data_IF_714083892802
#
_entry.id   IF_714083892802
#
_cell.length_a   1.000
_cell.length_b   1.000
_cell.length_c   1.000
_cell.angle_alpha   90.00
_cell.angle_beta   90.00
_cell.angle_gamma   90.00
#
_symmetry.space_group_name_H-M   'P 1'
#
loop_
_entity.id
_entity.type
_entity.pdbx_description
1 polymer ?
#
# COMPACT_ATOMS: atom_id res chain seq x y z
N UNK A 1 14.22 -7.41 -2.90
CA UNK A 1 12.76 -6.06 -2.70
C UNK A 1 12.10 -6.71 -3.81
N UNK A 2 10.68 -6.24 -3.38
CA UNK A 2 9.61 -6.73 -4.02
C UNK A 2 9.00 -4.99 -4.94
N UNK A 3 8.46 -5.97 -6.02
CA UNK A 3 8.32 -4.21 -7.28
C UNK A 3 6.63 -4.20 -6.48
N UNK A 4 5.64 -3.17 -6.56
CA UNK A 4 4.30 -2.94 -6.66
C UNK A 4 4.07 -1.73 -8.03
N UNK A 5 3.42 -2.27 -9.06
CA UNK A 5 3.01 -1.78 -9.99
C UNK A 5 2.19 -0.70 -9.90
N UNK A 6 1.81 0.21 -9.72
CA UNK A 6 0.81 1.46 -9.66
C UNK A 6 0.23 1.79 -11.00
N UNK A 7 -0.98 1.18 -11.13
CA UNK A 7 -2.28 1.09 -12.46
C UNK A 7 -3.76 1.90 -12.09
N UNK A 8 -3.62 2.49 -10.78
CA UNK A 8 -4.69 3.12 -10.45
C UNK A 8 -5.09 4.35 -11.85
N UNK A 9 -6.74 4.90 -11.81
CA UNK A 9 -6.65 6.02 -12.56
C UNK A 9 -6.69 5.45 -14.31
N UNK A 10 -6.67 4.67 -14.57
CA UNK A 10 -6.54 3.33 -15.67
C UNK A 10 -5.26 3.59 -15.82
N UNK A 11 -4.40 3.64 -15.20
CA UNK A 11 -2.74 3.27 -15.23
C UNK A 11 -2.37 4.91 -16.01
N UNK A 12 -2.96 5.52 -14.69
CA UNK A 12 -2.74 7.54 -15.20
C UNK A 12 -3.22 7.35 -16.80
N UNK A 13 -4.33 6.96 -17.15
CA UNK A 13 -4.82 7.17 -18.24
C UNK A 13 -4.08 6.26 -19.91
N UNK A 14 -3.35 5.44 -19.38
CA UNK A 14 -2.79 4.37 -20.34
C UNK A 14 -2.97 3.33 -21.01
N UNK A 15 -3.97 2.86 -19.75
CA UNK A 15 -5.38 1.48 -20.11
C UNK A 15 -4.88 0.84 -18.77
N UNK A 16 -5.45 -0.04 -17.78
CA UNK A 16 -5.03 -0.44 -16.62
C UNK A 16 -4.86 -2.17 -17.09
N UNK A 17 -5.58 -2.36 -17.72
CA UNK A 17 -5.85 -3.93 -18.04
C UNK A 17 -4.36 -4.18 -19.14
N UNK A 18 -4.43 -3.15 -20.39
CA UNK A 18 -3.20 -3.75 -21.13
C UNK A 18 -1.71 -3.50 -20.60
N UNK A 19 -1.86 -2.21 -19.55
CA UNK A 19 -0.65 -2.20 -18.71
C UNK A 19 -0.40 -3.26 -17.77
N UNK A 20 -0.93 -3.63 -17.20
CA UNK A 20 -1.23 -4.64 -16.08
C UNK A 20 -0.90 -6.00 -16.55
N UNK A 21 -1.49 -6.38 -18.00
CA UNK A 21 -1.41 -7.57 -18.42
C UNK A 21 0.67 -7.66 -19.50
N UNK A 22 0.81 -6.68 -19.62
CA UNK A 22 2.46 -6.42 -20.06
C UNK A 22 3.23 -6.55 -18.82
N UNK A 23 3.34 -6.22 -17.35
CA UNK A 23 4.00 -5.57 -16.83
C UNK A 23 3.59 -6.83 -15.89
N UNK A 24 2.68 -8.30 -15.61
CA UNK A 24 2.47 -9.11 -14.61
C UNK A 24 3.41 -9.40 -14.10
N UNK A 25 4.55 -10.27 -15.21
CA UNK A 25 5.57 -11.22 -14.87
C UNK A 25 6.87 -9.94 -14.60
N UNK A 26 6.67 -9.20 -14.40
CA UNK A 26 7.39 -8.07 -14.13
C UNK A 26 7.87 -7.48 -12.91
N UNK A 27 6.30 -7.26 -11.92
CA UNK A 27 5.63 -7.00 -10.84
C UNK A 27 5.65 -7.89 -9.74
N UNK A 28 5.27 -7.75 -8.89
CA UNK A 28 5.32 -9.03 -7.41
C UNK A 28 3.79 -8.15 -7.07
N UNK A 29 3.59 -7.14 -7.34
CA UNK A 29 2.20 -6.49 -7.26
C UNK A 29 1.41 -5.80 -7.97
N UNK A 30 0.43 -5.63 -8.23
CA UNK A 30 -0.56 -4.29 -8.43
C UNK A 30 -1.21 -3.30 -7.56
N UNK A 31 -1.38 -1.79 -7.87
CA UNK A 31 -2.35 -1.08 -7.10
C UNK A 31 -3.01 -0.16 -7.68
N UNK A 32 -4.39 -0.46 -6.96
CA UNK A 32 -5.45 0.46 -7.47
C UNK A 32 -5.74 1.25 -7.08
N UNK A 33 -6.74 2.55 -6.89
CA UNK A 33 -7.46 3.59 -5.89
C UNK A 33 -8.71 2.80 -5.31
N UNK A 34 -9.37 2.48 -6.35
CA UNK A 34 -10.53 1.67 -6.03
C UNK A 34 -11.14 0.23 -6.43
N UNK A 35 -12.12 -0.42 -5.96
CA UNK A 35 -12.99 -1.76 -5.85
C UNK A 35 -12.66 -1.78 -7.53
N UNK A 36 -13.67 -1.03 -7.92
CA UNK A 36 -14.01 -1.61 -9.62
C UNK A 36 -12.93 -1.47 -10.17
N UNK A 37 -11.61 -0.44 -10.19
CA UNK A 37 -10.48 -1.34 -10.52
C UNK A 37 -10.10 -2.10 -10.36
N UNK A 38 -9.57 -2.67 -9.34
CA UNK A 38 -9.07 -4.04 -8.88
C UNK A 38 -10.58 -5.16 -9.65
N UNK A 39 -11.52 -5.01 -9.65
CA UNK A 39 -12.57 -6.35 -9.99
C UNK A 39 -12.23 -6.40 -11.65
N UNK A 40 -11.71 -4.89 -12.36
CA UNK A 40 -11.93 -5.21 -13.74
C UNK A 40 -10.69 -5.59 -14.25
N UNK A 41 -9.17 -6.12 -13.47
CA UNK A 41 -8.14 -6.09 -13.61
C UNK A 41 -8.06 -8.25 -13.55
N UNK A 42 -9.08 -8.35 -12.30
CA UNK A 42 -9.40 -9.66 -12.47
C UNK A 42 -10.01 -9.81 -13.00
N UNK A 43 -11.35 -9.31 -13.76
CA UNK A 43 -12.25 -9.96 -15.13
C UNK A 43 -11.32 -10.34 -16.13
N UNK A 44 -10.26 -9.81 -16.21
CA UNK A 44 -9.52 -10.05 -17.43
C UNK A 44 -7.91 -10.07 -17.51
N UNK A 45 -7.84 -11.20 -16.25
CA UNK A 45 -7.24 -12.39 -15.93
C UNK A 45 -5.95 -11.90 -15.67
N UNK A 46 -5.72 -10.93 -14.47
CA UNK A 46 -4.99 -10.66 -14.19
C UNK A 46 -4.74 -11.68 -12.65
N UNK A 47 -3.69 -12.12 -12.31
CA UNK A 47 -3.69 -13.19 -11.26
C UNK A 47 -2.51 -12.57 -9.96
N UNK A 48 -2.07 -11.47 -10.51
CA UNK A 48 -0.92 -11.19 -9.36
C UNK A 48 -1.76 -10.61 -8.37
N UNK A 49 -0.95 -10.14 -6.81
CA UNK A 49 -1.77 -9.56 -6.00
C UNK A 49 -2.02 -8.17 -6.38
N UNK A 50 -2.85 -7.84 -5.74
CA UNK A 50 -3.88 -6.61 -6.19
C UNK A 50 -4.06 -5.57 -4.44
N UNK A 51 -3.38 -4.72 -4.51
CA UNK A 51 -3.75 -3.79 -2.94
C UNK A 51 -4.36 -2.37 -3.80
N UNK A 52 -5.71 -2.75 -2.54
CA UNK A 52 -6.51 -1.24 -3.37
C UNK A 52 -5.93 0.15 -1.76
N UNK A 53 -5.15 0.95 -2.68
CA UNK A 53 -4.61 1.93 -1.77
C UNK A 53 -5.69 2.90 -0.82
N UNK A 54 -6.51 3.15 -1.51
CA UNK A 54 -8.10 3.58 -0.73
C UNK A 54 -8.43 3.16 0.24
N UNK A 55 -9.67 4.00 0.30
CA UNK A 55 -10.85 3.78 1.21
C UNK A 55 -11.63 2.42 0.36
N UNK A 56 -12.18 1.47 0.44
CA UNK A 56 -13.24 0.94 0.20
C UNK A 56 -14.39 0.55 0.95
N UNK A 57 -15.62 1.02 0.67
CA UNK A 57 -17.37 1.05 1.50
C UNK A 57 -17.16 -0.38 2.54
N UNK A 58 -17.59 -0.75 3.34
CA UNK A 58 -17.97 -1.75 4.02
C UNK A 58 -18.72 -2.14 3.27
N UNK A 59 -19.87 -2.17 1.72
CA UNK A 59 -20.87 -2.92 1.44
C UNK A 59 -20.12 -3.18 -0.03
N UNK A 60 -19.18 -3.38 -0.21
CA UNK A 60 -18.22 -3.64 -1.10
C UNK A 60 -17.39 -4.73 -0.72
N UNK A 61 -16.98 -5.28 0.63
CA UNK A 61 -16.24 -6.14 0.96
C UNK A 61 -16.82 -7.56 0.59
N UNK A 62 -17.65 -7.67 0.21
CA UNK A 62 -18.05 -8.75 -0.45
C UNK A 62 -17.45 -9.35 -1.97
N UNK A 63 -17.04 -8.11 -2.63
CA UNK A 63 -16.57 -8.46 -3.95
C UNK A 63 -15.06 -8.22 -3.58
N UNK A 64 -14.60 -7.53 -2.57
CA UNK A 64 -13.00 -7.92 -2.01
C UNK A 64 -12.49 -9.15 -1.39
N UNK A 65 -13.30 -9.30 -0.68
CA UNK A 65 -13.38 -11.32 -0.52
C UNK A 65 -13.28 -11.90 -1.53
N UNK A 66 -14.38 -11.91 -2.02
CA UNK A 66 -14.57 -12.70 -3.75
C UNK A 66 -13.76 -12.90 -4.48
N UNK A 67 -12.62 -11.48 -5.13
CA UNK A 67 -11.57 -11.56 -6.06
C UNK A 67 -10.27 -11.91 -5.37
N UNK A 68 -10.42 -12.10 -4.69
CA UNK A 68 -8.97 -11.82 -3.26
C UNK A 68 -7.91 -10.65 -3.63
N UNK A 69 -8.60 -9.80 -3.30
CA UNK A 69 -7.67 -8.03 -3.36
C UNK A 69 -7.75 -7.91 -2.10
N UNK A 70 -6.44 -7.35 -1.93
CA UNK A 70 -6.01 -6.67 -0.31
C UNK A 70 -6.11 -5.71 0.05
N UNK A 71 -6.85 -4.98 0.73
CA UNK A 71 -7.28 -4.08 1.23
C UNK A 71 -6.43 -3.27 2.73
N UNK A 72 -6.02 -1.63 1.78
CA UNK A 72 -5.86 -0.68 3.16
C UNK A 72 -6.58 -1.32 4.10
N UNK A 73 -5.79 -0.71 5.64
CA UNK A 73 -6.74 -0.82 6.81
C UNK A 73 -6.31 0.62 7.38
N UNK A 74 -6.76 1.37 7.71
CA UNK A 74 -6.56 2.83 8.63
C UNK A 74 -7.36 3.10 9.84
N UNK A 75 -8.29 1.21 10.07
CA UNK A 75 -8.46 1.68 11.94
C UNK A 75 -9.25 0.62 12.01
N UNK A 76 -9.46 0.00 13.75
CA UNK A 76 -10.04 -1.55 14.12
C UNK A 76 -11.02 -1.58 13.59
N UNK A 77 -11.98 -0.70 13.40
CA UNK A 77 -13.66 -0.45 13.25
C UNK A 77 -13.41 -1.09 11.60
N UNK A 78 -12.32 -1.00 10.60
CA UNK A 78 -12.60 -0.94 9.24
C UNK A 78 -12.30 -2.46 9.24
N UNK A 79 -11.04 -2.94 9.81
CA UNK A 79 -10.31 -4.22 9.95
C UNK A 79 -11.92 -5.11 10.56
N UNK A 80 -12.48 -5.15 11.52
CA UNK A 80 -13.77 -5.76 12.38
C UNK A 80 -14.90 -6.03 11.16
N UNK A 81 -14.65 -4.54 10.50
CA UNK A 81 -16.05 -5.18 8.97
C UNK A 81 -16.03 -5.97 8.06
N UNK A 82 -14.38 -5.65 7.86
CA UNK A 82 -13.70 -6.70 7.16
C UNK A 82 -13.96 -7.86 7.08
N UNK A 83 -13.43 -8.73 8.53
CA UNK A 83 -12.90 -9.69 9.25
C UNK A 83 -14.48 -10.62 9.31
N UNK A 84 -15.83 -10.04 9.26
CA UNK A 84 -17.06 -9.99 9.53
C UNK A 84 -17.47 -10.63 8.33
N UNK A 85 -17.27 -9.84 7.04
CA UNK A 85 -17.41 -10.38 5.73
C UNK A 85 -16.71 -11.76 5.40
N UNK A 86 -15.16 -11.41 5.64
CA UNK A 86 -14.35 -12.87 5.32
C UNK A 86 -14.87 -13.89 5.77
N UNK A 87 -14.86 -14.20 7.24
CA UNK A 87 -15.37 -15.00 8.15
C UNK A 87 -17.32 -15.55 7.49
N UNK A 88 -17.67 -14.40 6.76
CA UNK A 88 -19.03 -15.05 6.16
C UNK A 88 -18.79 -16.00 4.53
N UNK A 89 -17.67 -15.56 4.05
CA UNK A 89 -17.59 -16.25 3.26
C UNK A 89 -16.49 -17.46 3.33
N UNK A 90 -15.97 -17.64 4.54
CA UNK A 90 -14.97 -18.50 4.87
C UNK A 90 -14.01 -18.82 4.25
N UNK A 91 -13.34 -17.47 4.08
CA UNK A 91 -11.81 -16.87 3.36
C UNK A 91 -11.10 -15.96 4.32
N UNK A 92 -9.87 -16.22 4.31
CA UNK A 92 -9.77 -15.09 4.82
C UNK A 92 -8.53 -13.57 3.81
N UNK A 93 -9.28 -12.26 4.29
CA UNK A 93 -9.08 -11.34 4.03
C UNK A 93 -7.56 -10.92 3.91
N UNK A 94 -6.89 -10.07 2.88
CA UNK A 94 -5.05 -10.27 2.77
C UNK A 94 -5.60 -8.27 3.13
N UNK A 95 -4.37 -7.97 3.74
CA UNK A 95 -4.57 -6.46 4.60
C UNK A 95 -2.97 -5.92 4.74
N UNK A 96 -3.10 -4.68 4.28
CA UNK A 96 -1.63 -3.77 4.37
C UNK A 96 -2.15 -2.57 5.62
N UNK A 97 -1.55 -2.13 6.71
CA UNK A 97 -2.13 -1.15 7.32
C UNK A 97 -1.50 0.06 6.68
N UNK A 98 -2.03 1.36 6.79
CA UNK A 98 -1.85 2.13 6.44
C UNK A 98 -1.16 2.90 8.03
N UNK A 99 0.10 3.73 8.03
CA UNK A 99 0.19 4.66 8.39
C UNK A 99 0.69 6.37 8.34
N UNK A 100 -0.13 7.01 9.58
CA UNK A 100 -0.31 8.31 8.25
C UNK A 100 1.16 8.91 9.37
N UNK A 101 2.46 9.24 8.48
CA UNK A 101 3.74 9.64 9.37
C UNK A 101 3.52 11.13 8.56
N UNK A 102 2.68 11.79 8.64
CA UNK A 102 2.59 12.96 8.34
C UNK A 102 1.72 13.65 6.62
N UNK A 103 1.66 12.26 6.01
CA UNK A 103 0.95 12.72 4.75
C UNK A 103 -0.48 13.45 5.40
N UNK A 104 -0.99 13.16 6.08
CA UNK A 104 -2.43 13.58 6.82
C UNK A 104 -3.80 13.16 5.74
N UNK A 105 -3.65 11.95 5.37
CA UNK A 105 -4.64 11.26 4.42
C UNK A 105 -5.76 10.35 4.72
N UNK A 106 -5.16 9.07 5.10
CA UNK A 106 -5.12 8.17 5.85
C UNK A 106 -4.36 7.48 6.54
N UNK A 107 -4.53 6.71 7.67
CA UNK A 107 -3.64 5.85 8.20
C UNK A 107 -3.78 5.95 10.02
N UNK A 108 -3.18 5.31 10.45
CA UNK A 108 -3.02 5.08 11.93
C UNK A 108 -2.40 5.75 12.47
N UNK A 109 -2.47 6.86 13.00
CA UNK A 109 -1.54 7.77 13.99
C UNK A 109 -0.27 6.90 14.66
N UNK A 110 1.00 7.42 14.74
CA UNK A 110 2.22 7.03 15.25
C UNK A 110 2.43 7.79 17.18
N UNK A 111 0.99 6.65 17.35
CA UNK A 111 0.69 6.71 18.83
C UNK A 111 0.88 5.20 19.62
N UNK A 112 1.06 5.66 20.84
CA UNK A 112 0.91 4.00 21.51
C UNK A 112 -0.04 3.68 21.28
N UNK A 113 -1.55 4.27 21.46
CA UNK A 113 -3.18 3.97 21.31
C UNK A 113 -3.56 3.30 20.30
N UNK A 114 -3.02 4.40 19.00
CA UNK A 114 -3.12 3.61 17.54
C UNK A 114 -2.41 2.28 16.84
N UNK A 115 -1.19 1.88 17.64
CA UNK A 115 0.13 0.99 17.93
C UNK A 115 -1.12 -0.38 18.01
N UNK A 116 -1.66 0.28 19.94
CA UNK A 116 -2.91 -0.71 20.06
C UNK A 116 -3.59 -1.11 19.92
N UNK A 117 -4.55 -0.45 19.06
CA UNK A 117 -5.36 -0.35 17.82
C UNK A 117 -5.06 -1.77 16.83
N UNK A 118 -4.01 -1.38 16.30
CA UNK A 118 -3.03 -1.90 14.74
C UNK A 118 -2.93 -3.26 15.53
N UNK A 119 -2.18 -3.64 16.35
CA UNK A 119 -2.07 -4.83 16.81
C UNK A 119 -2.90 -5.53 17.02
N UNK A 120 -4.04 -5.51 17.29
CA UNK A 120 -5.51 -6.24 17.67
C UNK A 120 -5.75 -6.75 16.37
N UNK A 121 -5.84 -5.80 15.29
CA UNK A 121 -5.68 -6.84 13.78
C UNK A 121 -5.06 -8.10 13.24
N UNK A 122 -3.98 -8.27 14.10
CA UNK A 122 -3.50 -9.54 14.28
C UNK A 122 -3.63 -10.35 14.39
N UNK A 123 -4.24 -10.73 15.48
CA UNK A 123 -5.34 -11.46 16.34
C UNK A 123 -6.76 -11.89 15.84
N UNK A 124 -7.15 -11.05 14.40
CA UNK A 124 -8.40 -11.19 13.98
C UNK A 124 -8.28 -12.56 12.88
N UNK A 125 -8.78 -13.79 12.97
CA UNK A 125 -8.49 -14.87 12.52
C UNK A 125 -8.78 -15.17 11.11
N UNK A 126 -9.94 -14.51 10.54
CA UNK A 126 -9.75 -14.35 8.99
C UNK A 126 -9.30 -12.65 7.94
N UNK A 127 -8.31 -12.28 8.91
CA UNK A 127 -7.75 -10.89 8.31
C UNK A 127 -5.69 -12.27 8.17
N UNK A 128 -5.64 -11.77 7.22
CA UNK A 128 -4.06 -11.91 6.76
C UNK A 128 -3.46 -10.60 6.74
N UNK A 129 -2.60 -10.10 7.76
CA UNK A 129 -1.87 -8.97 7.55
C UNK A 129 -0.79 -8.77 7.08
N UNK A 130 -0.33 -8.57 5.92
CA UNK A 130 0.49 -9.11 5.15
C UNK A 130 1.55 -7.81 4.36
N UNK A 131 1.41 -6.57 4.63
CA UNK A 131 2.03 -5.39 5.08
C UNK A 131 1.64 -4.13 5.58
N UNK A 132 2.50 -3.17 5.75
CA UNK A 132 2.45 -2.00 6.74
C UNK A 132 2.44 -0.86 5.20
N UNK A 133 2.49 0.19 5.30
CA UNK A 133 3.14 1.25 4.65
C UNK A 133 2.48 2.62 5.16
N UNK A 134 3.14 4.33 4.26
CA UNK A 134 2.91 5.11 4.87
C UNK A 134 3.54 5.59 3.10
N UNK A 135 3.12 6.84 3.10
CA UNK A 135 3.33 7.42 1.78
C UNK A 135 3.81 9.14 2.19
N UNK A 136 5.36 9.13 0.96
CA UNK A 136 6.11 10.59 1.04
C UNK A 136 5.28 11.54 0.86
N UNK A 137 5.54 12.65 1.31
CA UNK A 137 4.22 14.01 1.18
C UNK A 137 5.11 14.25 0.15
N UNK A 138 6.49 14.56 -0.12
CA UNK A 138 7.43 15.81 -1.06
C UNK A 138 9.17 14.86 -0.93
N UNK A 139 8.30 13.60 -1.37
CA UNK A 139 9.83 13.17 -1.63
C UNK A 139 10.51 13.41 -2.94
N UNK A 140 10.01 13.88 -3.90
CA UNK A 140 9.99 14.54 -5.10
C UNK A 140 10.82 16.51 -5.16
N UNK A 141 11.06 16.77 -3.74
CA UNK A 141 11.53 18.04 -3.34
C UNK A 141 13.14 17.74 -3.31
N UNK A 142 13.67 19.01 -2.98
CA UNK A 142 14.91 19.31 -2.94
C UNK A 142 15.70 18.72 -1.55
N UNK A 143 14.69 19.65 -0.65
CA UNK A 143 14.66 19.37 1.07
C UNK A 143 13.80 17.98 1.03
N UNK A 144 14.69 17.03 1.64
CA UNK A 144 14.40 15.74 2.45
C UNK A 144 14.16 15.71 3.70
N UNK A 145 14.29 17.08 4.74
CA UNK A 145 13.97 17.22 5.80
C UNK A 145 12.17 16.71 6.32
N UNK A 146 11.44 16.49 5.68
CA UNK A 146 10.11 15.95 6.12
C UNK A 146 10.37 15.00 5.91
N UNK A 147 11.22 14.05 4.18
CA UNK A 147 10.98 12.61 4.30
C UNK A 147 11.06 11.87 5.45
N UNK A 148 12.74 12.80 5.78
CA UNK A 148 13.32 11.84 7.46
C UNK A 148 12.85 12.06 8.01
N UNK A 149 11.85 12.77 8.76
CA UNK A 149 10.79 12.89 9.94
C UNK A 149 9.48 11.61 9.62
N UNK A 150 9.38 11.94 8.11
CA UNK A 150 8.56 10.53 8.00
C UNK A 150 8.89 8.84 8.28
N UNK A 151 9.94 8.73 7.85
CA UNK A 151 10.60 7.34 7.93
C UNK A 151 11.29 7.13 9.59
N UNK A 152 11.58 8.19 10.19
CA UNK A 152 11.67 8.10 11.58
C UNK A 152 10.42 7.57 12.33
N UNK A 153 9.05 8.33 11.96
CA UNK A 153 8.08 7.70 12.75
C UNK A 153 7.50 6.95 12.01
N UNK A 154 7.85 6.29 10.56
CA UNK A 154 7.42 4.85 10.32
C UNK A 154 8.15 3.99 11.44
N UNK A 155 9.60 4.19 11.12
CA UNK A 155 10.24 3.11 12.29
C UNK A 155 9.45 2.84 13.54
N UNK A 156 9.26 4.23 14.05
CA UNK A 156 8.32 4.22 15.34
C UNK A 156 7.26 3.60 15.44
N UNK A 157 6.28 3.38 14.47
CA UNK A 157 5.19 2.28 14.28
C UNK A 157 6.04 1.31 14.34
N UNK A 158 6.64 0.84 13.40
CA UNK A 158 6.80 -0.97 13.57
C UNK A 158 7.60 -0.98 14.52
N UNK A 159 8.60 -0.29 15.49
CA UNK A 159 8.96 -0.61 16.89
C UNK A 159 7.57 -1.01 17.58
N UNK A 160 6.72 0.06 17.28
CA UNK A 160 5.69 0.08 19.12
C UNK A 160 5.03 -1.12 18.74
N UNK A 161 4.85 -1.60 17.34
CA UNK A 161 4.00 -2.99 16.47
C UNK A 161 4.90 -4.15 17.01
N UNK A 162 6.47 -4.29 17.03
CA UNK A 162 7.12 -5.06 17.61
C UNK A 162 6.95 -5.34 18.80
N UNK A 163 6.99 -4.58 19.66
CA UNK A 163 7.03 -4.56 20.90
C UNK A 163 5.58 -4.97 21.72
N UNK A 164 4.61 -5.36 20.59
CA UNK A 164 3.04 -5.83 20.85
C UNK A 164 3.52 -7.35 20.52
N UNK A 165 4.32 -7.91 19.97
CA UNK A 165 4.61 -9.37 18.92
C UNK A 165 4.04 -9.53 17.86
N UNK A 166 3.65 -8.17 17.47
CA UNK A 166 3.52 -7.64 15.68
C UNK A 166 4.35 -7.35 14.80
N UNK A 167 4.82 -8.66 13.99
CA UNK A 167 6.02 -8.38 12.82
C UNK A 167 5.20 -8.32 11.12
N UNK A 168 5.53 -7.24 10.81
CA UNK A 168 4.87 -6.88 9.95
C UNK A 168 5.39 -7.39 8.50
N UNK A 169 5.60 -8.40 7.53
CA UNK A 169 6.19 -9.27 6.34
C UNK A 169 6.70 -8.11 5.10
N UNK A 170 5.58 -7.23 4.87
CA UNK A 170 5.79 -6.29 3.85
C UNK A 170 5.87 -4.98 4.52
N UNK A 171 6.97 -4.43 4.43
CA UNK A 171 7.46 -2.58 4.79
C UNK A 171 7.17 -1.97 3.47
N UNK A 172 6.59 -0.89 3.06
CA UNK A 172 6.82 -0.10 1.96
C UNK A 172 6.75 1.23 2.18
N UNK A 173 7.26 2.66 1.83
CA UNK A 173 7.54 3.65 2.02
C UNK A 173 7.52 4.06 0.90
N UNK A 174 8.35 3.80 -0.09
CA UNK A 174 8.81 4.39 -1.59
C UNK A 174 7.88 4.23 -2.60
N UNK A 175 7.10 5.64 -2.98
CA UNK A 175 6.85 6.06 -4.23
C UNK A 175 7.99 6.03 -5.32
N UNK A 176 7.58 6.65 -6.39
CA UNK A 176 8.50 7.04 -7.70
C UNK A 176 9.41 8.01 -7.31
N UNK A 177 9.05 8.74 -6.52
CA UNK A 177 10.52 9.64 -5.80
C UNK A 177 11.42 9.18 -4.97
N UNK A 178 10.52 8.37 -4.21
CA UNK A 178 11.62 7.86 -3.05
C UNK A 178 12.59 6.92 -3.82
N UNK A 179 12.15 5.74 -4.66
CA UNK A 179 12.30 4.95 -5.35
C UNK A 179 13.88 5.63 -6.13
N UNK A 180 13.53 6.71 -6.48
CA UNK A 180 14.78 7.40 -7.58
C UNK A 180 15.59 8.02 -6.34
N UNK A 181 15.55 8.77 -5.37
CA UNK A 181 16.09 9.65 -4.28
C UNK A 181 16.64 9.26 -3.18
N UNK A 182 16.22 7.79 -2.69
CA UNK A 182 16.28 6.98 -1.58
C UNK A 182 17.22 5.30 -1.74
N UNK A 183 18.41 5.34 -1.26
CA UNK A 183 19.06 4.23 -1.06
C UNK A 183 18.40 3.39 -0.30
N UNK A 184 18.51 4.16 1.10
CA UNK A 184 17.83 3.56 2.37
C UNK A 184 16.34 3.47 2.60
N UNK A 185 15.40 2.75 2.96
CA UNK A 185 13.96 2.83 3.72
C UNK A 185 13.34 2.23 2.51
N UNK A 186 13.82 1.87 1.78
CA UNK A 186 13.50 0.78 0.77
C UNK A 186 12.65 -0.15 1.16
N UNK A 187 12.73 -0.76 1.92
CA UNK A 187 12.05 -1.63 2.77
C UNK A 187 12.40 -3.48 1.98
N UNK A 188 11.18 -3.76 2.46
CA UNK A 188 10.59 -5.07 1.52
C UNK A 188 10.08 -4.89 0.30
N UNK A 189 9.48 -3.58 -0.07
CA UNK A 189 8.59 -3.76 -1.14
C UNK A 189 8.58 -2.08 -1.44
N UNK A 190 8.68 -1.87 -2.89
CA UNK A 190 8.73 -0.06 -2.98
C UNK A 190 7.10 -0.24 -4.65
N UNK A 191 7.07 1.56 -4.71
CA UNK A 191 5.77 1.27 -5.57
C UNK A 191 6.10 2.22 -6.60
N UNK A 192 6.08 1.73 -7.54
CA UNK A 192 6.64 2.51 -8.67
C UNK A 192 5.19 3.05 -9.60
N UNK A 193 4.98 4.11 -9.87
CA UNK A 193 3.84 4.93 -10.24
C UNK A 193 4.41 5.67 -11.55
N UNK A 194 3.90 6.75 -10.85
CA UNK A 194 4.23 7.87 -12.74
C UNK A 194 5.56 7.55 -13.53
N UNK A 195 6.95 7.04 -12.62
CA UNK A 195 7.77 6.42 -13.33
C UNK A 195 7.60 5.33 -14.21
N UNK A 196 6.49 4.24 -13.97
CA UNK A 196 6.76 3.33 -15.22
C UNK A 196 6.05 3.67 -16.18
N UNK A 197 5.51 4.88 -16.35
CA UNK A 197 5.07 5.66 -17.47
C UNK A 197 6.23 6.30 -17.95
N UNK A 198 7.25 6.59 -17.56
CA UNK A 198 8.34 7.45 -18.48
C UNK A 198 8.74 9.18 -18.00
N UNK A 199 7.66 9.26 -16.73
CA UNK A 199 7.35 10.60 -16.30
C UNK A 199 8.23 10.68 -14.78
N UNK A 200 8.91 11.95 -14.88
CA UNK A 200 10.07 11.91 -13.47
C UNK A 200 8.77 12.69 -12.68
N UNK A 201 9.07 12.57 -11.55
CA UNK A 201 7.93 13.05 -10.19
C UNK A 201 8.65 14.60 -10.43
N UNK A 202 9.25 14.86 -10.64
CA UNK A 202 9.80 16.51 -10.58
C UNK A 202 10.87 16.68 -11.57
N UNK A 203 11.06 18.10 -11.84
CA UNK A 203 12.05 18.32 -11.68
C UNK A 203 13.57 18.22 -11.23
N UNK A 204 13.49 18.45 -10.10
CA UNK A 204 14.78 18.33 -9.09
C UNK A 204 14.88 16.45 -9.18
N UNK A 205 14.04 15.80 -9.54
CA UNK A 205 14.21 14.45 -9.58
C UNK A 205 14.76 13.99 -10.80
N UNK A 206 14.56 14.86 -11.59
CA UNK A 206 15.03 15.05 -13.29
C UNK A 206 16.99 15.05 -13.11
N UNK A 207 17.21 16.23 -12.03
CA UNK A 207 18.31 16.08 -12.10
C UNK A 207 19.36 15.59 -11.41
N UNK A 208 18.61 14.34 -10.31
CA UNK A 208 19.34 13.85 -9.60
C UNK A 208 18.97 11.98 -9.78
N UNK A 209 18.57 11.72 -10.84
CA UNK A 209 18.61 10.80 -11.23
C UNK A 209 17.94 10.34 -12.59
N UNK A 210 17.94 8.84 -13.33
CA UNK A 210 17.38 8.83 -14.87
C UNK A 210 16.84 7.86 -14.81
N UNK A 211 15.45 8.06 -16.03
CA UNK A 211 14.61 6.64 -16.26
C UNK A 211 15.07 6.04 -17.26
#
# INVERSE_FOLDING_TARGET
>A
MKLLGVVKANAYGHGAVPVASYLENQVDYFATATIEEAVELRENGISAPILILGYVSPSQYGDLVEYDITQTIDSYAQALALEKEAARQNRKAKAHLAVDTGMTRIGFQVTEHDADEAAKIADLPHIELEGMFTHFSCADQEDKTYCSMQMEKYDKMTALLAERGVTIPLRHICNSAGIMEFDDHRFEMVRSGIITYGIYPSEEVKKSASI
#
